data_IF_847720113681
#
_entry.id   IF_847720113681
#
_cell.length_a   1.000
_cell.length_b   1.000
_cell.length_c   1.000
_cell.angle_alpha   90.00
_cell.angle_beta   90.00
_cell.angle_gamma   90.00
#
_symmetry.space_group_name_H-M   'P 1'
#
loop_
_entity.id
_entity.type
_entity.pdbx_description
1 polymer ?
#
# COMPACT_ATOMS: atom_id res chain seq x y z
N UNK A 1 -0.15 -40.81 36.69
CA UNK A 1 0.58 -40.68 35.65
C UNK A 1 0.20 -39.67 34.87
N UNK A 2 0.43 -38.48 35.02
CA UNK A 2 -0.22 -36.91 34.67
C UNK A 2 0.65 -36.73 33.30
N UNK A 3 -0.83 -36.57 32.15
CA UNK A 3 -0.61 -36.34 30.84
C UNK A 3 0.02 -34.38 30.92
N UNK A 4 0.88 -34.13 30.16
CA UNK A 4 1.98 -33.25 30.32
C UNK A 4 1.45 -32.41 28.54
N UNK A 5 -0.14 -31.80 28.61
CA UNK A 5 -0.33 -31.25 27.69
C UNK A 5 0.91 -30.05 27.30
N UNK A 6 1.76 -30.43 26.15
CA UNK A 6 2.58 -29.46 25.43
C UNK A 6 1.51 -28.33 25.00
N UNK A 7 0.99 -27.15 25.60
CA UNK A 7 0.56 -25.90 25.13
C UNK A 7 1.62 -25.42 23.68
N UNK A 8 1.46 -25.52 22.57
CA UNK A 8 1.52 -25.16 21.45
C UNK A 8 1.69 -23.54 21.49
N UNK A 9 2.87 -22.97 22.05
CA UNK A 9 2.74 -21.43 22.14
C UNK A 9 2.39 -20.69 20.89
N UNK A 10 0.71 -20.32 20.76
CA UNK A 10 0.69 -20.01 19.15
C UNK A 10 0.92 -18.81 18.74
N UNK A 11 1.81 -18.73 17.41
CA UNK A 11 3.06 -18.43 16.92
C UNK A 11 2.41 -17.16 17.01
N UNK A 12 2.78 -15.69 17.41
CA UNK A 12 2.57 -14.43 17.56
C UNK A 12 3.20 -13.79 17.01
N UNK A 13 3.15 -13.23 15.78
CA UNK A 13 4.06 -12.44 14.51
C UNK A 13 3.55 -10.66 14.89
N UNK A 14 4.34 -10.36 14.44
CA UNK A 14 4.31 -8.34 14.92
C UNK A 14 3.18 -8.12 13.62
N UNK A 15 2.13 -6.99 13.76
CA UNK A 15 1.28 -6.74 12.32
C UNK A 15 2.42 -6.77 11.26
N UNK A 16 3.29 -5.68 11.54
CA UNK A 16 3.80 -5.11 10.24
C UNK A 16 4.97 -6.50 9.75
N UNK A 17 4.99 -7.52 10.53
CA UNK A 17 5.83 -8.77 9.32
C UNK A 17 4.31 -9.80 8.81
N UNK A 18 3.30 -9.31 8.70
CA UNK A 18 1.84 -9.90 8.18
C UNK A 18 1.48 -8.70 6.88
N UNK A 19 1.83 -9.36 6.09
CA UNK A 19 0.65 -8.67 4.83
C UNK A 19 -0.38 -10.05 4.12
N UNK A 20 -1.71 -9.66 3.89
CA UNK A 20 -2.50 -9.82 2.92
C UNK A 20 -1.82 -9.48 1.62
N UNK A 21 -2.10 -10.87 1.02
CA UNK A 21 -1.45 -10.98 -0.68
C UNK A 21 -2.79 -11.14 -1.31
N UNK A 22 -2.64 -10.41 -2.21
CA UNK A 22 -4.20 -10.67 -3.48
C UNK A 22 -3.20 -11.69 -4.30
N UNK A 23 -3.48 -12.13 -4.95
CA UNK A 23 -2.90 -13.07 -6.07
C UNK A 23 -4.12 -12.91 -7.31
N UNK A 24 -3.94 -12.82 -7.87
CA UNK A 24 -4.33 -12.48 -9.42
C UNK A 24 -4.03 -13.11 -10.72
N UNK A 25 -4.79 -13.15 -12.05
CA UNK A 25 -4.12 -13.93 -12.90
C UNK A 25 -3.24 -13.24 -13.75
N UNK A 26 -3.57 -11.40 -13.60
CA UNK A 26 -3.29 -10.96 -15.06
C UNK A 26 -3.02 -9.65 -14.10
N UNK A 27 -1.84 -9.02 -14.36
CA UNK A 27 -1.83 -7.73 -13.55
C UNK A 27 -2.48 -6.65 -14.90
N UNK A 28 -2.44 -6.97 -16.06
CA UNK A 28 -2.42 -5.91 -17.35
C UNK A 28 -4.06 -6.47 -17.35
N UNK A 29 -4.68 -7.41 -16.72
CA UNK A 29 -6.17 -7.70 -17.46
C UNK A 29 -6.79 -7.56 -15.49
N UNK A 30 -6.97 -7.32 -14.92
CA UNK A 30 -7.68 -7.18 -13.41
C UNK A 30 -8.82 -7.85 -13.66
N UNK A 31 -9.17 -9.15 -13.49
CA UNK A 31 -11.08 -9.92 -13.42
C UNK A 31 -11.47 -8.80 -12.25
N UNK A 32 -12.74 -8.68 -12.65
CA UNK A 32 -13.63 -8.22 -11.65
C UNK A 32 -13.79 -8.59 -10.25
N UNK A 33 -13.40 -10.11 -10.26
CA UNK A 33 -13.39 -10.40 -8.64
C UNK A 33 -12.33 -10.56 -8.00
N UNK A 34 -11.31 -10.36 -8.59
CA UNK A 34 -9.84 -9.27 -8.37
C UNK A 34 -10.13 -7.91 -7.54
N UNK A 35 -10.46 -7.34 -8.66
CA UNK A 35 -10.96 -6.34 -8.19
C UNK A 35 -12.20 -5.61 -7.09
N UNK A 36 -13.05 -6.65 -6.96
CA UNK A 36 -13.64 -6.44 -5.65
C UNK A 36 -13.27 -7.12 -4.55
N UNK A 37 -12.44 -7.62 -4.09
CA UNK A 37 -11.38 -8.24 -3.52
C UNK A 37 -10.93 -7.20 -2.81
N UNK A 38 -10.00 -6.03 -3.52
CA UNK A 38 -9.04 -5.37 -3.33
C UNK A 38 -10.03 -3.93 -2.66
N UNK A 39 -10.96 -4.07 -3.47
CA UNK A 39 -12.00 -2.73 -2.83
C UNK A 39 -12.51 -2.99 -1.51
N UNK A 40 -13.08 -4.36 -1.15
CA UNK A 40 -13.96 -4.54 -0.51
C UNK A 40 -12.66 -4.35 0.77
N UNK A 41 -11.16 -5.41 0.70
CA UNK A 41 -10.12 -5.52 1.93
C UNK A 41 -9.84 -3.86 1.88
N UNK A 42 -9.60 -2.76 1.11
CA UNK A 42 -9.14 -1.21 1.41
C UNK A 42 -10.94 -0.95 2.14
N UNK A 43 -11.82 -0.70 1.68
CA UNK A 43 -12.81 -0.68 2.54
C UNK A 43 -12.71 -1.02 3.97
N UNK A 44 -13.10 -2.15 4.36
CA UNK A 44 -12.39 -2.55 5.42
C UNK A 44 -11.18 -2.27 6.60
N UNK A 45 -10.32 -1.67 6.06
CA UNK A 45 -9.06 -1.06 6.29
C UNK A 45 -9.54 0.20 7.21
N UNK A 46 -10.19 1.04 6.16
CA UNK A 46 -11.16 2.14 6.11
C UNK A 46 -12.35 2.30 7.43
N UNK A 47 -12.76 1.37 7.33
CA UNK A 47 -14.08 1.40 7.94
C UNK A 47 -13.63 0.66 9.57
N UNK A 48 -13.06 0.03 10.27
CA UNK A 48 -12.71 -0.30 10.92
C UNK A 48 -11.16 -0.15 11.62
N UNK A 49 -10.36 1.24 11.15
CA UNK A 49 -9.36 1.63 11.80
C UNK A 49 -8.36 0.26 11.57
N UNK A 50 -8.20 -0.90 10.70
CA UNK A 50 -6.94 -1.79 10.81
C UNK A 50 -5.80 -1.28 10.14
N UNK A 51 -5.27 -0.64 10.80
CA UNK A 51 -3.89 0.42 10.59
C UNK A 51 -2.60 -0.68 9.95
N UNK A 52 -2.49 -1.60 10.95
CA UNK A 52 -1.60 -2.47 11.04
C UNK A 52 -2.28 -3.46 9.97
N UNK A 53 -3.23 -3.92 9.44
CA UNK A 53 -3.68 -4.71 8.04
C UNK A 53 -2.31 -4.08 7.03
N UNK A 54 -1.40 -4.66 6.33
CA UNK A 54 -0.41 -4.40 5.50
C UNK A 54 -1.25 -5.25 4.10
N UNK A 55 -1.54 -4.70 3.06
CA UNK A 55 -2.13 -5.74 1.85
C UNK A 55 -0.88 -5.26 0.61
N UNK A 56 -1.20 -6.05 -0.55
CA UNK A 56 -0.14 -6.28 -1.42
C UNK A 56 -1.09 -7.10 -2.36
N UNK A 57 -0.62 -6.90 -3.69
CA UNK A 57 -1.09 -7.60 -4.96
C UNK A 57 0.22 -8.27 -5.67
N UNK A 58 0.01 -9.89 -6.54
CA UNK A 58 1.13 -10.60 -6.95
C UNK A 58 0.15 -11.15 -8.03
N UNK A 59 0.33 -11.45 -9.07
CA UNK A 59 0.19 -12.08 -10.79
C UNK A 59 0.84 -12.90 -11.19
N UNK A 60 0.45 -13.94 -12.46
CA UNK A 60 0.63 -15.01 -12.76
C UNK A 60 1.49 -14.48 -13.81
N UNK A 61 0.56 -13.63 -14.81
CA UNK A 61 1.50 -13.32 -16.28
C UNK A 61 2.41 -12.05 -16.06
N UNK A 62 3.01 -12.38 -14.48
CA UNK A 62 4.38 -12.26 -14.38
C UNK A 62 5.27 -12.81 -13.85
N UNK A 63 6.46 -13.55 -14.78
CA UNK A 63 7.15 -14.72 -14.48
C UNK A 63 7.66 -14.69 -13.32
N UNK A 64 8.61 -14.04 -12.99
CA UNK A 64 9.29 -13.37 -11.48
C UNK A 64 8.03 -13.74 -10.18
N UNK A 65 7.30 -13.18 -10.64
CA UNK A 65 6.08 -13.49 -9.57
C UNK A 65 5.46 -14.52 -9.93
N UNK A 66 5.43 -15.19 -10.57
CA UNK A 66 5.12 -16.43 -11.15
C UNK A 66 5.38 -17.88 -10.39
N UNK A 67 7.07 -17.17 -10.51
CA UNK A 67 8.03 -18.34 -9.77
C UNK A 67 8.04 -18.18 -8.08
N UNK A 68 7.67 -17.11 -7.76
CA UNK A 68 7.78 -16.59 -6.47
C UNK A 68 6.33 -17.13 -5.87
N UNK A 69 5.51 -17.35 -6.43
CA UNK A 69 3.92 -17.71 -5.97
C UNK A 69 3.87 -19.10 -5.75
N UNK A 70 4.79 -19.60 -7.30
CA UNK A 70 4.82 -21.05 -7.17
C UNK A 70 5.50 -21.36 -6.03
N UNK A 71 7.06 -21.12 -5.74
CA UNK A 71 7.78 -21.64 -5.41
C UNK A 71 7.89 -21.69 -4.01
N UNK A 72 7.86 -20.18 -3.62
CA UNK A 72 8.06 -19.61 -2.22
C UNK A 72 6.64 -19.80 -1.48
N UNK A 73 5.76 -19.34 -2.20
CA UNK A 73 4.44 -19.55 -1.47
C UNK A 73 3.35 -20.19 -1.52
N UNK A 74 3.35 -21.07 -2.27
CA UNK A 74 2.81 -22.59 -2.82
C UNK A 74 1.67 -22.01 -3.40
N UNK A 75 1.50 -21.34 -4.26
CA UNK A 75 0.22 -20.49 -4.46
C UNK A 75 0.06 -20.97 -6.06
N UNK A 76 -0.89 -21.88 -6.52
CA UNK A 76 -0.94 -22.21 -8.17
C UNK A 76 -2.30 -21.33 -8.92
N UNK A 77 -1.70 -21.32 -10.01
CA UNK A 77 -2.49 -20.29 -11.05
C UNK A 77 -4.02 -20.79 -11.25
N UNK A 78 -4.19 -22.08 -10.78
CA UNK A 78 -5.98 -22.30 -10.49
C UNK A 78 -6.19 -22.21 -9.28
N UNK A 79 -5.84 -21.49 -8.18
CA UNK A 79 -5.95 -21.31 -7.08
C UNK A 79 -6.28 -19.53 -6.98
N UNK A 80 -6.09 -18.91 -8.60
CA UNK A 80 -6.62 -17.23 -8.66
C UNK A 80 -7.98 -17.67 -8.63
N UNK A 81 -9.04 -16.46 -8.46
CA UNK A 81 -8.39 -15.22 -7.60
C UNK A 81 -7.68 -15.54 -6.18
N UNK A 82 -6.50 -15.82 -5.25
CA UNK A 82 -6.74 -16.03 -4.25
C UNK A 82 -6.79 -14.81 -2.79
N UNK A 83 -6.64 -15.06 -2.51
CA UNK A 83 -6.17 -14.02 -0.44
C UNK A 83 -5.32 -15.18 0.25
N UNK A 84 -4.34 -14.34 0.56
CA UNK A 84 -3.38 -15.22 1.29
C UNK A 84 -2.54 -14.57 2.38
N UNK A 85 -2.93 -14.97 3.23
CA UNK A 85 -2.27 -14.07 4.65
C UNK A 85 -0.41 -14.79 5.05
N UNK A 86 0.31 -13.77 4.30
CA UNK A 86 2.04 -13.86 4.29
C UNK A 86 3.08 -13.17 4.93
N UNK A 87 4.31 -14.11 5.71
CA UNK A 87 4.51 -13.50 6.28
C UNK A 87 6.42 -12.46 5.77
N UNK A 88 6.48 -11.71 6.02
CA UNK A 88 7.16 -10.78 4.96
C UNK A 88 8.40 -10.91 5.82
N UNK A 89 9.74 -10.95 5.11
CA UNK A 89 11.07 -10.81 5.78
C UNK A 89 10.94 -9.14 6.02
N UNK A 90 11.80 -8.86 7.83
CA UNK A 90 11.98 -7.63 7.98
C UNK A 90 12.52 -7.10 7.43
N UNK A 91 13.41 -7.41 6.95
CA UNK A 91 14.55 -6.50 6.20
C UNK A 91 14.63 -6.15 4.64
N UNK A 92 13.95 -6.92 4.32
CA UNK A 92 13.67 -7.16 2.47
C UNK A 92 12.22 -6.75 2.33
N UNK A 93 11.34 -6.44 3.26
CA UNK A 93 9.83 -6.43 2.84
C UNK A 93 8.86 -7.71 2.15
N UNK A 94 9.77 -8.88 1.38
CA UNK A 94 9.60 -9.51 1.01
C UNK A 94 8.54 -10.69 1.05
N UNK A 95 7.41 -11.58 0.83
CA UNK A 95 7.21 -12.42 1.21
C UNK A 95 7.44 -13.85 1.73
N UNK A 96 8.08 -14.38 2.39
CA UNK A 96 8.98 -15.49 2.35
C UNK A 96 8.11 -16.75 3.06
N UNK A 97 6.88 -16.37 3.50
CA UNK A 97 5.82 -17.65 3.95
C UNK A 97 5.18 -17.87 3.84
N UNK A 98 3.75 -18.25 3.28
CA UNK A 98 2.48 -18.42 2.70
C UNK A 98 2.04 -19.46 4.36
N UNK A 99 1.42 -18.54 5.04
CA UNK A 99 0.56 -18.78 6.46
C UNK A 99 -1.01 -19.18 6.48
N UNK A 100 -1.96 -18.66 5.65
CA UNK A 100 -3.14 -18.83 5.62
C UNK A 100 -3.37 -18.51 3.72
N UNK A 101 -4.10 -19.25 3.20
CA UNK A 101 -5.07 -19.20 1.51
C UNK A 101 -5.98 -19.39 1.53
N UNK A 102 -7.18 -18.67 1.21
CA UNK A 102 -8.13 -18.78 0.31
C UNK A 102 -8.22 -18.52 -0.96
N UNK A 103 -8.23 -19.87 -1.63
CA UNK A 103 -8.59 -20.32 -2.89
C UNK A 103 -9.90 -19.74 -3.51
N UNK A 104 -10.10 -19.14 -4.90
CA UNK A 104 -11.13 -18.83 -5.96
C UNK A 104 -11.99 -18.36 -5.19
N UNK A 105 -11.75 -17.04 -4.60
CA UNK A 105 -12.51 -15.97 -3.62
C UNK A 105 -13.18 -15.18 -5.06
N UNK A 106 -14.45 -15.48 -5.04
CA UNK A 106 -15.64 -14.73 -6.13
C UNK A 106 -16.33 -13.93 -5.24
N UNK A 107 -16.44 -13.21 -6.07
CA UNK A 107 -18.02 -11.57 -5.60
C UNK A 107 -18.67 -12.57 -4.84
N UNK A 108 -18.90 -13.43 -4.59
CA UNK A 108 -20.21 -13.53 -3.81
C UNK A 108 -19.78 -14.78 -2.58
N UNK A 109 -18.58 -14.98 -2.66
CA UNK A 109 -18.01 -15.55 -1.64
C UNK A 109 -16.66 -14.61 -0.82
N UNK A 110 -16.81 -13.29 -0.72
CA UNK A 110 -15.73 -12.25 -0.75
C UNK A 110 -15.93 -11.97 0.74
N UNK A 111 -17.43 -11.88 1.37
CA UNK A 111 -17.39 -11.09 3.04
C UNK A 111 -17.07 -12.33 3.77
N UNK A 112 -17.22 -13.99 3.23
CA UNK A 112 -17.16 -15.20 3.88
C UNK A 112 -15.48 -15.32 4.13
N UNK A 113 -14.72 -15.32 2.87
CA UNK A 113 -13.30 -15.19 2.86
C UNK A 113 -12.96 -14.29 3.51
N UNK A 114 -12.95 -13.11 3.51
CA UNK A 114 -13.02 -11.55 4.65
C UNK A 114 -12.64 -12.06 5.85
N UNK A 115 -13.92 -12.47 6.46
CA UNK A 115 -14.19 -13.13 7.98
C UNK A 115 -13.39 -14.13 8.35
N UNK A 116 -12.87 -14.89 7.54
CA UNK A 116 -11.83 -15.98 7.89
C UNK A 116 -10.57 -15.23 7.86
N UNK A 117 -9.98 -15.01 6.67
CA UNK A 117 -9.03 -14.06 6.74
C UNK A 117 -8.58 -13.36 7.77
N UNK A 118 -9.56 -12.26 8.19
CA UNK A 118 -9.23 -11.31 9.43
C UNK A 118 -8.87 -12.31 10.63
N UNK A 119 -9.89 -13.43 10.74
CA UNK A 119 -9.89 -14.67 12.24
C UNK A 119 -8.74 -14.45 12.24
N UNK A 120 -8.11 -14.84 10.75
CA UNK A 120 -6.33 -15.96 10.92
C UNK A 120 -5.41 -14.68 11.35
N UNK A 121 -5.44 -13.74 10.58
CA UNK A 121 -4.71 -11.89 11.02
C UNK A 121 -4.67 -12.11 12.74
N UNK A 122 -5.88 -11.85 13.14
CA UNK A 122 -5.99 -11.61 14.50
C UNK A 122 -5.27 -12.25 15.78
N UNK A 123 -5.64 -14.09 15.13
CA UNK A 123 -4.74 -14.92 15.47
C UNK A 123 -3.88 -14.88 15.91
N UNK A 124 -2.80 -14.90 14.45
CA UNK A 124 -1.59 -14.52 14.42
C UNK A 124 -1.41 -13.79 14.72
N UNK A 125 -1.91 -12.34 14.75
CA UNK A 125 -0.93 -11.24 15.29
C UNK A 125 -0.99 -10.98 16.91
N UNK A 126 -2.35 -11.46 17.49
CA UNK A 126 -2.87 -11.10 18.63
C UNK A 126 -3.26 -9.58 18.54
N UNK A 127 -3.87 -9.06 17.62
CA UNK A 127 -4.20 -7.83 17.41
C UNK A 127 -5.64 -7.98 17.53
N UNK A 128 -6.83 -7.69 18.48
CA UNK A 128 -8.32 -8.23 18.49
C UNK A 128 -9.08 -7.45 17.51
N UNK A 129 -10.34 -8.48 17.01
CA UNK A 129 -10.59 -7.88 15.67
C UNK A 129 -11.87 -6.89 16.56
N UNK A 130 -12.03 -5.61 15.85
CA UNK A 130 -13.23 -4.65 16.25
C UNK A 130 -14.83 -5.65 16.43
N UNK A 131 -15.18 -5.49 17.82
CA UNK A 131 -16.32 -5.82 18.29
C UNK A 131 -17.46 -6.34 17.09
N UNK A 132 -17.45 -5.34 15.94
CA UNK A 132 -18.58 -5.60 14.69
C UNK A 132 -18.06 -6.93 13.73
N UNK A 133 -16.46 -7.53 14.35
CA UNK A 133 -15.90 -8.40 13.54
C UNK A 133 -16.34 -9.30 14.22
N UNK A 134 -16.21 -9.76 15.50
CA UNK A 134 -16.20 -10.75 16.17
C UNK A 134 -17.33 -11.76 16.25
N UNK A 135 -17.27 -13.16 15.71
CA UNK A 135 -18.58 -14.29 15.98
C UNK A 135 -19.31 -13.76 16.77
N UNK A 136 -20.41 -13.51 17.06
CA UNK A 136 -21.64 -13.35 17.88
C UNK A 136 -21.76 -15.02 18.22
N UNK A 137 -21.22 -15.32 19.30
CA UNK A 137 -21.75 -16.84 19.71
C UNK A 137 -23.42 -16.95 19.16
N UNK A 138 -24.03 -18.22 19.51
CA UNK A 138 -25.06 -18.60 18.98
C UNK A 138 -26.14 -17.94 20.00
N UNK A 139 -26.86 -16.88 19.78
CA UNK A 139 -27.86 -16.75 20.92
C UNK A 139 -28.30 -14.92 21.21
N UNK A 140 -28.06 -14.30 20.25
CA UNK A 140 -28.37 -12.56 20.42
C UNK A 140 -28.49 -12.25 19.02
N UNK A 141 -29.92 -11.52 18.97
CA UNK A 141 -30.46 -11.20 17.29
C UNK A 141 -29.44 -10.05 17.29
N UNK A 142 -29.05 -10.19 16.10
CA UNK A 142 -28.61 -8.79 15.24
C UNK A 142 -29.46 -7.27 14.92
N UNK A 143 -29.35 -6.49 15.91
CA UNK A 143 -30.01 -5.58 16.00
C UNK A 143 -28.89 -4.19 15.08
N UNK A 144 -28.68 -4.67 13.64
CA UNK A 144 -28.31 -3.62 12.66
C UNK A 144 -28.63 -1.44 13.70
N UNK A 145 -27.79 -0.87 13.69
CA UNK A 145 -27.82 0.19 14.47
C UNK A 145 -28.84 1.04 12.83
N UNK A 146 -29.83 1.24 12.79
CA UNK A 146 -30.38 2.06 11.85
C UNK A 146 -29.50 3.60 12.07
N UNK A 147 -29.19 3.85 10.98
CA UNK A 147 -28.51 5.10 11.50
C UNK A 147 -29.46 6.09 11.60
N UNK A 148 -29.84 7.05 12.17
CA UNK A 148 -30.88 8.24 13.07
C UNK A 148 -29.78 9.38 12.70
N UNK A 149 -29.96 10.65 12.20
CA UNK A 149 -29.20 11.79 11.90
C UNK A 149 -29.24 12.83 13.06
N UNK A 150 -28.04 12.51 13.82
CA UNK A 150 -27.82 13.54 14.88
C UNK A 150 -26.89 14.70 14.89
N UNK A 151 -27.01 15.90 15.05
CA UNK A 151 -26.02 16.94 14.50
C UNK A 151 -24.58 16.88 15.15
N UNK A 152 -24.00 17.59 14.34
CA UNK A 152 -22.28 18.04 14.51
C UNK A 152 -22.65 19.21 15.66
N UNK A 153 -21.30 19.20 16.53
CA UNK A 153 -20.71 20.42 16.77
C UNK A 153 -19.17 20.22 16.21
N UNK A 154 -18.81 21.60 15.80
CA UNK A 154 -17.85 21.98 14.82
C UNK A 154 -16.28 22.12 15.99
N UNK A 155 -15.53 21.60 15.34
CA UNK A 155 -14.15 22.18 15.17
C UNK A 155 -12.82 21.37 15.06
N UNK A 156 -12.25 21.21 13.63
CA UNK A 156 -11.63 21.11 12.65
C UNK A 156 -11.93 20.55 11.07
N UNK A 157 -11.15 21.25 10.48
CA UNK A 157 -11.10 20.86 8.81
C UNK A 157 -10.59 19.49 8.98
N UNK A 158 -11.56 18.61 8.69
CA UNK A 158 -11.43 17.24 8.23
C UNK A 158 -10.21 17.37 6.84
N UNK A 159 -9.56 16.96 7.08
CA UNK A 159 -8.18 16.56 5.97
C UNK A 159 -9.77 15.57 4.73
N UNK A 160 -9.76 16.38 3.99
CA UNK A 160 -11.02 15.23 2.88
C UNK A 160 -10.20 14.21 2.45
N UNK A 161 -10.56 12.91 2.48
CA UNK A 161 -10.01 11.66 2.08
C UNK A 161 -10.30 12.05 0.52
N UNK A 162 -9.58 12.26 -0.31
CA UNK A 162 -9.71 12.17 -2.08
C UNK A 162 -10.30 11.30 -2.31
N UNK A 163 -11.57 11.38 -3.05
CA UNK A 163 -12.00 9.74 -3.37
C UNK A 163 -11.38 9.82 -5.09
N UNK A 164 -10.37 9.51 -5.35
CA UNK A 164 -10.32 8.30 -6.80
C UNK A 164 -10.06 6.95 -6.18
N UNK A 165 -11.36 6.33 -6.55
CA UNK A 165 -11.60 5.22 -6.50
C UNK A 165 -10.92 4.21 -7.42
N UNK A 166 -9.54 4.58 -7.89
CA UNK A 166 -8.97 3.51 -8.41
C UNK A 166 -7.71 2.95 -7.74
N UNK A 167 -7.90 1.76 -6.90
CA UNK A 167 -6.88 1.04 -6.45
C UNK A 167 -5.83 0.70 -7.52
N UNK A 168 -4.91 1.23 -6.87
CA UNK A 168 -3.18 0.77 -7.22
C UNK A 168 -3.09 -0.64 -7.42
N UNK A 169 -2.59 -0.97 -8.18
CA UNK A 169 -2.25 -2.49 -8.43
C UNK A 169 -0.61 -2.43 -8.30
N UNK A 170 -0.27 -3.36 -7.57
CA UNK A 170 1.57 -3.46 -8.02
C UNK A 170 1.79 -2.67 -8.96
N UNK A 171 1.78 -2.98 -10.15
CA UNK A 171 2.07 -2.19 -11.31
C UNK A 171 1.65 -1.06 -12.01
N UNK A 172 0.44 -0.64 -10.66
CA UNK A 172 -0.27 1.00 -10.82
C UNK A 172 0.73 1.72 -10.12
N UNK A 173 1.30 1.16 -8.63
CA UNK A 173 2.70 2.04 -7.83
C UNK A 173 3.98 1.79 -8.89
N UNK A 174 4.53 0.69 -9.52
CA UNK A 174 5.46 0.73 -10.40
C UNK A 174 5.42 1.66 -11.62
N UNK A 175 4.18 2.12 -12.19
CA UNK A 175 4.26 3.02 -13.11
C UNK A 175 4.19 4.38 -12.32
N UNK A 176 3.68 4.78 -11.30
CA UNK A 176 3.82 5.95 -10.84
C UNK A 176 5.29 6.39 -10.38
N UNK A 177 6.06 5.21 -9.60
CA UNK A 177 6.83 5.20 -9.49
C UNK A 177 7.89 5.32 -10.64
N UNK A 178 7.77 5.16 -11.56
CA UNK A 178 8.94 5.18 -13.24
C UNK A 178 8.55 6.15 -13.86
N UNK A 179 7.38 6.82 -13.42
CA UNK A 179 6.47 8.34 -14.40
C UNK A 179 6.89 9.61 -13.40
N UNK A 180 7.68 9.44 -11.73
CA UNK A 180 8.00 10.09 -11.01
C UNK A 180 9.59 10.34 -11.20
N UNK A 181 9.97 9.31 -11.18
CA UNK A 181 11.60 8.95 -11.79
C UNK A 181 11.89 9.31 -13.19
N UNK A 182 11.40 9.54 -13.62
CA UNK A 182 11.56 10.38 -15.59
C UNK A 182 11.35 11.39 -14.84
N UNK A 183 10.48 12.02 -14.90
CA UNK A 183 10.12 13.16 -14.61
C UNK A 183 10.90 14.07 -13.60
N UNK A 184 11.15 13.78 -12.13
CA UNK A 184 12.37 14.00 -11.64
C UNK A 184 13.71 14.45 -11.84
N UNK A 185 14.42 13.37 -13.13
CA UNK A 185 15.90 13.01 -13.52
C UNK A 185 15.47 14.18 -14.77
N UNK A 186 14.09 14.47 -15.61
CA UNK A 186 13.89 15.13 -16.89
C UNK A 186 14.64 16.37 -16.21
N UNK A 187 13.70 16.76 -15.04
CA UNK A 187 13.61 17.93 -14.23
C UNK A 187 15.26 18.64 -13.98
N UNK A 188 15.34 17.50 -13.47
CA UNK A 188 17.11 18.18 -12.68
C UNK A 188 18.09 17.79 -14.11
N UNK A 189 18.20 16.95 -15.30
CA UNK A 189 18.76 17.55 -16.35
C UNK A 189 18.89 18.81 -17.13
N UNK A 190 17.55 19.53 -16.46
CA UNK A 190 16.94 20.53 -17.40
C UNK A 190 17.99 21.91 -16.16
N UNK A 191 18.52 21.54 -15.13
CA UNK A 191 18.79 22.59 -13.97
C UNK A 191 20.51 22.33 -13.43
N UNK A 192 20.93 21.29 -13.33
CA UNK A 192 22.05 21.09 -12.83
C UNK A 192 23.10 21.49 -13.57
N UNK A 193 23.25 21.80 -14.94
CA UNK A 193 24.79 21.96 -15.34
C UNK A 193 24.65 23.68 -15.40
N UNK A 194 22.66 24.62 -14.80
CA UNK A 194 22.51 26.19 -15.04
C UNK A 194 23.72 26.80 -14.04
N UNK A 195 24.18 27.84 -14.21
CA UNK A 195 24.71 28.39 -13.16
C UNK A 195 23.84 28.83 -11.68
N UNK A 196 24.52 28.75 -10.82
CA UNK A 196 23.61 29.07 -9.44
C UNK A 196 23.47 30.47 -9.42
N UNK A 197 22.27 31.05 -8.76
CA UNK A 197 21.54 32.67 -8.41
C UNK A 197 22.55 32.51 -7.61
N UNK A 198 22.97 34.27 -7.98
CA UNK A 198 24.19 35.02 -7.00
C UNK A 198 23.24 34.67 -5.62
N UNK A 199 22.57 34.96 -5.16
CA UNK A 199 21.74 34.82 -3.49
C UNK A 199 21.79 33.51 -3.11
N UNK A 200 22.19 32.47 -4.07
CA UNK A 200 22.86 31.32 -3.18
C UNK A 200 20.94 30.22 -3.01
N UNK A 201 20.00 31.05 -3.30
CA UNK A 201 18.60 30.21 -2.88
C UNK A 201 18.51 29.07 -3.68
N UNK A 202 18.84 28.81 -4.62
CA UNK A 202 18.46 28.14 -5.59
C UNK A 202 19.38 26.59 -5.28
N UNK A 203 20.10 26.53 -3.86
CA UNK A 203 20.83 25.84 -3.38
C UNK A 203 19.93 24.30 -2.92
N UNK A 204 18.86 25.14 -2.03
CA UNK A 204 17.87 24.36 -1.37
C UNK A 204 17.12 23.31 -2.59
N UNK A 205 16.96 24.24 -3.69
CA UNK A 205 15.74 23.65 -4.86
C UNK A 205 16.57 23.01 -5.61
N UNK A 206 17.58 22.98 -5.43
CA UNK A 206 18.81 22.21 -6.56
C UNK A 206 18.77 20.34 -5.30
N UNK A 207 18.75 21.06 -4.15
CA UNK A 207 19.00 19.64 -3.29
C UNK A 207 17.64 18.92 -2.71
N UNK A 208 16.81 19.74 -2.79
CA UNK A 208 15.65 18.71 -2.89
C UNK A 208 15.22 18.26 -4.31
N UNK A 209 15.80 18.77 -5.42
CA UNK A 209 15.40 18.29 -6.60
C UNK A 209 16.32 16.67 -6.88
N UNK A 210 17.18 16.84 -6.78
CA UNK A 210 18.44 15.37 -6.38
C UNK A 210 18.12 14.65 -5.87
N UNK A 211 17.32 14.79 -4.53
CA UNK A 211 16.95 13.97 -3.27
C UNK A 211 15.80 13.20 -3.97
N UNK A 212 15.14 14.11 -4.57
CA UNK A 212 13.80 13.79 -5.54
C UNK A 212 14.56 12.48 -6.56
N UNK A 213 15.21 12.64 -7.26
CA UNK A 213 15.84 12.04 -8.10
C UNK A 213 16.56 10.57 -7.53
N UNK A 214 16.89 10.40 -6.10
CA UNK A 214 17.69 9.43 -6.44
C UNK A 214 16.61 8.55 -5.26
N UNK A 215 15.28 9.46 -4.59
CA UNK A 215 14.43 8.64 -3.73
C UNK A 215 13.36 8.11 -4.94
N UNK A 216 12.76 8.20 -5.83
CA UNK A 216 12.28 7.95 -6.86
C UNK A 216 12.61 6.48 -7.75
N UNK A 217 13.86 7.06 -7.96
CA UNK A 217 14.73 5.63 -8.52
C UNK A 217 14.88 4.26 -7.46
N UNK A 218 15.25 4.51 -6.05
CA UNK A 218 15.04 3.16 -4.95
C UNK A 218 13.91 3.09 -5.02
N UNK A 219 12.75 3.76 -4.91
CA UNK A 219 11.73 2.94 -5.05
C UNK A 219 10.95 2.70 -5.81
N UNK A 220 11.21 2.99 -7.45
CA UNK A 220 11.27 2.16 -8.63
C UNK A 220 11.97 0.71 -8.50
N UNK A 221 13.30 1.01 -8.19
CA UNK A 221 14.17 -0.56 -7.99
C UNK A 221 13.41 -0.95 -7.00
N UNK A 222 12.93 -1.41 -5.83
CA UNK A 222 12.29 -1.61 -4.94
C UNK A 222 10.87 -2.25 -5.18
N UNK A 223 10.06 -2.10 -6.05
CA UNK A 223 9.17 -2.39 -7.00
C UNK A 223 9.47 -3.37 -8.05
N UNK A 224 10.28 -3.04 -8.54
CA UNK A 224 10.90 -4.41 -9.93
C UNK A 224 12.03 -5.53 -9.07
N UNK A 225 12.12 -4.80 -8.29
CA UNK A 225 12.79 -6.55 -7.19
C UNK A 225 11.81 -7.12 -6.43
N UNK A 226 10.14 -6.53 -6.81
CA UNK A 226 9.23 -7.45 -6.38
C UNK A 226 8.63 -6.86 -4.75
N UNK A 227 9.71 -6.25 -3.92
CA UNK A 227 9.06 -5.62 -2.66
C UNK A 227 7.65 -5.20 -2.68
N UNK A 228 6.50 -5.72 -2.38
CA UNK A 228 5.37 -5.59 -3.05
C UNK A 228 4.74 -3.88 -1.85
N UNK A 229 5.13 -3.83 -0.52
CA UNK A 229 4.84 -2.40 0.09
C UNK A 229 6.48 -2.16 0.58
N UNK A 230 7.21 -1.27 -0.23
CA UNK A 230 8.52 -0.78 0.14
C UNK A 230 8.09 0.50 1.07
N UNK A 231 7.27 0.52 2.19
CA UNK A 231 7.03 1.82 2.73
C UNK A 231 8.26 2.68 3.41
N UNK A 232 9.24 2.32 3.58
CA UNK A 232 11.03 2.76 3.97
C UNK A 232 10.79 4.28 2.23
N UNK A 233 11.15 3.35 1.18
CA UNK A 233 11.16 3.96 -0.30
C UNK A 233 10.21 5.18 -0.03
N UNK A 234 8.37 4.81 0.00
CA UNK A 234 7.85 5.63 -0.29
C UNK A 234 7.85 7.27 0.66
N UNK A 235 8.20 6.68 2.00
CA UNK A 235 8.15 7.73 3.16
C UNK A 235 9.83 8.82 2.54
N UNK A 236 10.90 8.08 2.02
CA UNK A 236 11.58 8.80 1.64
C UNK A 236 11.47 9.34 0.57
N UNK A 237 10.40 9.33 -0.36
CA UNK A 237 9.92 10.26 -1.48
C UNK A 237 9.36 11.18 -1.30
N UNK A 238 8.43 10.60 -0.25
CA UNK A 238 7.55 12.01 0.52
C UNK A 238 8.39 13.30 1.34
N UNK A 239 9.11 12.33 1.75
CA UNK A 239 10.08 13.90 2.41
C UNK A 239 10.87 14.30 2.03
N UNK A 240 11.16 14.40 0.86
CA UNK A 240 11.94 15.02 0.01
C UNK A 240 11.19 15.86 -1.51
N UNK A 241 9.53 14.97 -1.55
CA UNK A 241 8.85 16.07 -1.92
C UNK A 241 8.20 17.22 -0.74
N UNK A 242 8.04 17.31 0.44
CA UNK A 242 7.89 18.12 0.94
C UNK A 242 9.11 19.12 1.16
N UNK A 243 10.48 18.82 0.85
CA UNK A 243 11.79 19.26 0.99
C UNK A 243 11.25 20.26 -0.41
N UNK A 244 11.36 19.82 -1.37
CA UNK A 244 11.07 20.19 -2.63
C UNK A 244 9.87 21.43 -2.86
N UNK A 245 8.73 21.20 -2.00
CA UNK A 245 7.40 22.05 -1.75
C UNK A 245 8.48 23.35 -1.14
N UNK A 246 9.00 23.27 -0.03
CA UNK A 246 9.09 24.30 0.77
C UNK A 246 10.35 25.26 0.31
N UNK A 247 10.79 24.01 -0.55
CA UNK A 247 12.11 25.09 -1.62
C UNK A 247 11.55 26.31 -2.27
N UNK A 248 10.65 26.73 -2.63
CA UNK A 248 9.76 27.19 -3.45
C UNK A 248 10.05 27.22 -5.14
N UNK A 249 9.90 26.17 -5.54
CA UNK A 249 10.34 25.64 -7.04
C UNK A 249 9.32 26.62 -7.81
N UNK A 250 8.38 27.02 -7.83
CA UNK A 250 8.27 28.37 -8.40
C UNK A 250 8.51 29.75 -8.36
N UNK A 251 9.07 29.93 -7.41
CA UNK A 251 9.98 31.13 -7.44
C UNK A 251 11.79 30.75 -8.29
N UNK A 252 12.29 29.65 -7.69
CA UNK A 252 13.97 29.61 -7.60
C UNK A 252 13.80 28.52 -9.04
N UNK A 253 13.29 27.89 -9.53
CA UNK A 253 13.51 27.53 -10.96
C UNK A 253 13.37 28.53 -12.13
N UNK A 254 14.24 28.16 -12.80
CA UNK A 254 14.37 29.28 -14.09
C UNK A 254 12.65 28.96 -14.61
N UNK A 255 12.53 30.80 -15.18
CA UNK A 255 11.34 30.85 -15.54
C UNK A 255 10.35 29.36 -16.61
N UNK A 256 11.01 29.19 -17.21
CA UNK A 256 10.20 28.01 -18.48
C UNK A 256 10.45 26.97 -17.74
N UNK A 257 11.09 26.35 -16.57
CA UNK A 257 10.63 25.21 -15.76
C UNK A 257 9.06 25.14 -15.12
N UNK A 258 9.25 26.55 -14.62
CA UNK A 258 8.10 26.89 -14.17
C UNK A 258 6.69 26.11 -13.83
N UNK A 259 6.38 26.49 -14.94
CA UNK A 259 5.24 25.83 -15.63
C UNK A 259 5.40 24.30 -15.30
N UNK A 260 6.22 23.44 -15.55
CA UNK A 260 6.17 21.97 -15.36
C UNK A 260 5.96 21.67 -13.95
N UNK A 261 6.03 22.75 -12.83
CA UNK A 261 5.92 22.56 -11.45
C UNK A 261 4.34 21.99 -11.22
N UNK A 262 3.68 22.40 -11.58
CA UNK A 262 1.92 22.01 -11.19
C UNK A 262 1.95 20.46 -11.73
N UNK A 263 2.32 20.21 -13.07
CA UNK A 263 2.17 18.33 -13.76
C UNK A 263 3.46 17.63 -12.76
N UNK A 264 4.64 18.18 -12.51
CA UNK A 264 5.74 17.30 -11.58
C UNK A 264 4.94 17.16 -10.46
N UNK A 265 4.05 18.57 -9.61
CA UNK A 265 3.72 17.61 -8.22
C UNK A 265 1.98 16.87 -8.17
N UNK A 266 1.54 16.78 -9.77
CA UNK A 266 0.23 15.80 -9.64
C UNK A 266 0.81 14.53 -9.56
N UNK A 267 2.45 13.92 -9.99
CA UNK A 267 2.59 13.05 -10.06
C UNK A 267 3.16 12.43 -8.92
N UNK A 268 3.54 13.64 -8.52
CA UNK A 268 4.62 13.41 -6.69
C UNK A 268 3.19 13.17 -5.50
N UNK A 269 2.33 13.55 -6.01
CA UNK A 269 0.72 13.32 -5.28
C UNK A 269 0.24 12.21 -5.51
N UNK A 270 0.36 11.64 -7.04
CA UNK A 270 0.00 10.16 -7.05
C UNK A 270 0.77 8.73 -6.45
N UNK A 271 2.16 9.16 -6.01
CA UNK A 271 3.10 8.58 -5.26
C UNK A 271 2.60 8.67 -3.55
N UNK A 272 2.29 10.05 -3.52
CA UNK A 272 1.40 9.76 -1.88
C UNK A 272 -0.03 9.06 -1.93
N UNK A 273 -0.76 8.88 -2.90
CA UNK A 273 -2.02 8.13 -2.91
C UNK A 273 -1.74 6.96 -2.84
N UNK A 274 -0.71 6.22 -3.87
CA UNK A 274 0.17 4.87 -3.70
C UNK A 274 0.01 4.50 -2.26
N UNK A 275 1.22 5.39 -1.77
CA UNK A 275 1.58 5.24 -0.07
C UNK A 275 0.36 5.19 0.60
N UNK A 276 -0.52 5.97 0.92
CA UNK A 276 -1.61 5.77 1.43
C UNK A 276 -2.61 4.48 1.28
N UNK A 277 -2.62 4.45 0.19
CA UNK A 277 -3.60 3.08 -0.65
C UNK A 277 -2.78 1.76 -0.02
N UNK A 278 -1.80 1.92 0.62
CA UNK A 278 -0.46 0.71 0.81
C UNK A 278 -0.43 0.74 2.49
N UNK A 279 -0.73 2.17 2.88
CA UNK A 279 -0.66 2.37 4.13
C UNK A 279 -1.33 3.38 4.65
N UNK A 280 -2.97 2.89 4.67
CA UNK A 280 -3.89 4.37 4.89
C UNK A 280 -3.78 5.90 5.87
N UNK A 281 -2.90 4.94 6.88
CA UNK A 281 -2.89 5.75 8.39
C UNK A 281 -1.61 6.10 8.42
N UNK A 282 -0.48 5.94 7.46
CA UNK A 282 0.52 6.62 8.23
C UNK A 282 1.09 7.94 7.81
#
# INVERSE_FOLDING_TARGET
MTLLAAAAAAQTYKPEELLVLIVGGSADSISADEKAVVNRLNQLRGEYGMKQLRMGTMHFDRPKEAVYLRDVLGIRETDVVSVSLVLLDNRTGRPVRNLYTISRVSRQAIDAAEDELLRQWSELSGVPLPSSLRPTGPGVPVTRPTATPTKRPTSAPPRTPVPTGEVLTHEGVLGIAKEAERSSAALWEQVRNRPMRDDGQDKLLRQALLGLVERTRLLRIALEEGIVNPSNRFQGVLQSTREFEQSGPTYYLPVELRQQVPGFMKILRRVEQAYYQLNPHG
#
